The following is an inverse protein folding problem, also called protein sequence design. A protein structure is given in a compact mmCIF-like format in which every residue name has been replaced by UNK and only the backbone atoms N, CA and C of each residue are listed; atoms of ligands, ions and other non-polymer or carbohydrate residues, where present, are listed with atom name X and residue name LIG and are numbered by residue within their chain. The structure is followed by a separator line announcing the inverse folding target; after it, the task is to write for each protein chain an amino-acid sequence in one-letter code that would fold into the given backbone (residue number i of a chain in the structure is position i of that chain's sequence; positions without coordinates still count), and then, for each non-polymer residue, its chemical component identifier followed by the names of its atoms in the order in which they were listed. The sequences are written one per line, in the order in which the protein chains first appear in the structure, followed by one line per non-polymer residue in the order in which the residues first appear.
data_IF_013614068523
#
_entry.id   IF_013614068523
#
_cell.length_a   1.000
_cell.length_b   1.000
_cell.length_c   1.000
_cell.angle_alpha   90.00
_cell.angle_beta   90.00
_cell.angle_gamma   90.00
#
_symmetry.space_group_name_H-M   'P 1'
#
loop_
_entity.id
_entity.type
_entity.pdbx_description
1 polymer ?
#
# COMPACT_ATOMS: atom_id res chain seq x y z
N UNK A 1 14.94 -26.55 2.41
CA UNK A 1 14.57 -25.48 3.21
C UNK A 1 14.40 -24.37 3.48
N UNK A 2 14.95 -23.31 2.73
CA UNK A 2 14.57 -22.10 2.50
C UNK A 2 13.33 -21.79 2.34
N UNK A 3 13.19 -22.81 0.58
CA UNK A 3 11.75 -22.76 0.08
C UNK A 3 10.66 -22.30 0.94
N UNK A 4 10.91 -23.66 1.87
CA UNK A 4 9.67 -24.24 2.99
C UNK A 4 9.49 -23.02 3.71
N UNK A 5 10.04 -22.37 4.22
CA UNK A 5 10.36 -21.76 5.07
C UNK A 5 9.32 -20.30 4.33
N UNK A 6 10.34 -19.81 3.49
CA UNK A 6 9.35 -18.67 2.58
C UNK A 6 7.93 -19.23 2.81
N UNK A 7 7.53 -20.37 1.97
CA UNK A 7 6.14 -20.67 1.32
C UNK A 7 5.38 -20.60 2.56
N UNK A 8 5.40 -20.96 3.76
CA UNK A 8 4.98 -20.80 5.33
C UNK A 8 4.77 -19.42 5.68
N UNK A 9 5.94 -18.64 5.55
CA UNK A 9 6.03 -17.12 5.64
C UNK A 9 4.85 -16.17 4.95
N UNK A 10 4.48 -17.02 3.55
CA UNK A 10 3.95 -16.22 2.93
C UNK A 10 2.52 -16.37 2.93
N UNK A 11 1.94 -18.11 3.01
CA UNK A 11 0.79 -18.39 3.38
C UNK A 11 0.62 -17.55 4.82
N UNK A 12 0.96 -17.90 6.00
CA UNK A 12 0.67 -17.03 6.92
C UNK A 12 0.42 -15.29 7.40
N UNK A 13 1.26 -14.82 5.95
CA UNK A 13 1.14 -13.23 5.72
C UNK A 13 -0.38 -12.87 4.46
N UNK A 14 -0.81 -13.38 4.00
CA UNK A 14 -1.59 -13.36 3.13
C UNK A 14 -2.81 -12.86 3.73
N UNK A 15 -3.47 -11.69 3.29
CA UNK A 15 -4.64 -11.24 3.72
C UNK A 15 -5.69 -11.85 4.09
N UNK A 16 -6.20 -12.97 3.49
CA UNK A 16 -7.08 -14.08 4.42
C UNK A 16 -6.66 -14.57 5.66
N UNK A 17 -5.34 -14.97 5.57
CA UNK A 17 -5.09 -15.67 7.06
C UNK A 17 -4.97 -14.91 7.71
N UNK A 18 -4.58 -13.55 7.57
CA UNK A 18 -4.50 -12.48 8.82
C UNK A 18 -6.23 -12.39 8.62
N UNK A 19 -6.94 -12.05 8.03
CA UNK A 19 -8.28 -11.25 8.48
C UNK A 19 -8.83 -13.03 8.80
N UNK A 20 -8.77 -14.03 8.88
CA UNK A 20 -9.61 -15.32 9.61
C UNK A 20 -8.58 -14.85 11.12
N UNK A 21 -7.53 -14.38 11.45
CA UNK A 21 -6.64 -14.19 12.55
C UNK A 21 -6.74 -13.09 12.83
N UNK A 22 -7.52 -11.97 12.81
CA UNK A 22 -7.31 -10.65 13.28
C UNK A 22 -7.67 -10.47 14.24
N UNK A 23 -8.29 -10.92 15.41
CA UNK A 23 -8.21 -11.45 16.48
C UNK A 23 -6.49 -11.16 17.23
N UNK A 24 -5.84 -11.93 16.63
CA UNK A 24 -4.59 -12.43 17.04
C UNK A 24 -3.67 -11.64 16.46
N UNK A 25 -3.83 -11.09 15.69
CA UNK A 25 -2.94 -10.21 14.58
C UNK A 25 -3.22 -8.96 15.40
N UNK A 26 -4.20 -8.21 16.01
CA UNK A 26 -4.71 -7.30 16.62
C UNK A 26 -4.31 -7.15 18.42
N UNK A 27 -4.83 -8.39 18.55
CA UNK A 27 -4.61 -8.34 19.86
C UNK A 27 -5.64 -7.45 20.82
N UNK A 28 -4.56 -6.77 22.04
CA UNK A 28 -5.84 -6.07 22.71
C UNK A 28 -6.19 -4.64 22.07
N UNK A 29 -5.79 -4.41 21.24
CA UNK A 29 -6.34 -2.93 20.28
C UNK A 29 -7.84 -3.54 19.52
N UNK A 30 -7.98 -4.69 19.47
CA UNK A 30 -9.44 -5.02 18.44
C UNK A 30 -10.44 -4.23 19.54
N UNK A 31 -9.97 -4.17 21.11
CA UNK A 31 -11.61 -3.82 21.81
C UNK A 31 -11.76 -2.73 21.91
N UNK A 32 -10.57 -1.71 21.42
CA UNK A 32 -10.45 0.03 20.74
C UNK A 32 -11.32 0.32 19.33
N UNK A 33 -11.21 -0.75 18.57
CA UNK A 33 -11.41 -0.48 16.85
C UNK A 33 -13.15 -0.72 16.92
N UNK A 34 -13.52 0.10 16.29
CA UNK A 34 -15.10 0.49 15.73
C UNK A 34 -15.34 -0.62 15.27
N UNK A 35 -16.18 -2.32 15.68
CA UNK A 35 -16.32 -3.20 14.92
C UNK A 35 -15.49 -4.42 15.10
N UNK A 36 -14.01 -4.19 15.80
CA UNK A 36 -13.48 -5.13 16.38
C UNK A 36 -12.40 -5.04 15.35
N UNK A 37 -11.71 -6.54 15.43
CA UNK A 37 -10.46 -7.02 14.36
C UNK A 37 -10.49 -7.19 13.11
N UNK A 38 -12.11 -7.63 13.01
CA UNK A 38 -12.64 -7.94 11.55
C UNK A 38 -13.04 -6.92 10.64
N UNK A 39 -12.96 -5.99 11.30
CA UNK A 39 -13.07 -4.52 10.58
C UNK A 39 -11.94 -3.69 10.39
N UNK A 40 -10.93 -3.67 10.90
CA UNK A 40 -9.41 -3.56 11.06
C UNK A 40 -9.06 -3.68 9.69
N UNK A 41 -9.23 -5.22 9.78
CA UNK A 41 -8.44 -6.03 8.36
C UNK A 41 -9.57 -6.16 7.44
N UNK A 42 -9.89 -5.06 7.00
CA UNK A 42 -11.51 -4.87 6.19
C UNK A 42 -11.31 -5.98 4.86
N UNK A 43 -10.74 -5.17 4.06
CA UNK A 43 -10.16 -5.98 2.16
C UNK A 43 -9.58 -5.18 2.19
N UNK A 44 -8.55 -6.24 1.51
CA UNK A 44 -7.00 -6.52 1.00
C UNK A 44 -6.86 -6.34 -0.63
N UNK A 45 -7.64 -5.24 -1.12
CA UNK A 45 -8.00 -5.00 -3.05
C UNK A 45 -7.24 -4.04 -3.06
N UNK A 46 -6.31 -4.00 -3.96
CA UNK A 46 -5.80 -2.29 -4.66
C UNK A 46 -7.14 -1.09 -5.31
N UNK A 47 -7.00 -0.15 -5.37
CA UNK A 47 -7.94 0.91 -6.19
C UNK A 47 -9.80 1.07 -5.67
N UNK A 48 -9.54 0.82 -4.27
CA UNK A 48 -10.89 0.56 -3.96
C UNK A 48 -11.62 2.10 -3.69
N UNK A 49 -10.75 3.52 -4.02
CA UNK A 49 -11.09 4.52 -3.79
C UNK A 49 -11.69 5.32 -5.15
N UNK A 50 -11.52 4.22 -6.06
CA UNK A 50 -12.26 4.35 -7.37
C UNK A 50 -14.41 4.25 -7.54
N UNK A 51 -14.44 3.76 -6.65
CA UNK A 51 -15.73 3.30 -6.06
C UNK A 51 -16.56 4.30 -4.74
N UNK A 52 -15.70 5.43 -4.84
CA UNK A 52 -15.74 5.86 -3.46
C UNK A 52 -15.49 7.10 -3.52
N UNK A 53 -14.57 7.55 -4.63
CA UNK A 53 -14.31 9.30 -4.23
C UNK A 53 -15.40 9.57 -5.76
N UNK A 54 -15.53 10.91 -5.53
CA UNK A 54 -15.94 10.99 -6.27
C UNK A 54 -15.60 12.46 -7.06
N UNK A 55 -16.45 12.84 -8.59
CA UNK A 55 -15.11 13.32 -9.49
C UNK A 55 -14.72 14.82 -8.81
N UNK A 56 -15.23 15.62 -7.74
CA UNK A 56 -14.93 16.76 -7.18
C UNK A 56 -13.74 16.68 -5.89
N UNK A 57 -13.95 15.52 -5.21
CA UNK A 57 -12.51 14.34 -4.36
C UNK A 57 -11.65 14.45 -5.60
N UNK A 58 -11.87 14.17 -6.55
CA UNK A 58 -10.46 14.05 -7.69
C UNK A 58 -10.08 15.47 -8.00
N UNK A 59 -10.31 16.18 -7.99
CA UNK A 59 -10.29 17.35 -8.13
C UNK A 59 -9.26 18.01 -6.96
N UNK A 60 -9.64 17.95 -5.84
CA UNK A 60 -9.50 18.00 -4.39
C UNK A 60 -7.85 17.33 -3.83
N UNK A 61 -8.04 16.24 -4.53
CA UNK A 61 -6.85 15.48 -4.63
C UNK A 61 -5.79 15.69 -5.52
N UNK A 62 -5.94 15.93 -6.46
CA UNK A 62 -5.01 16.64 -8.06
C UNK A 62 -4.11 17.93 -7.16
N UNK A 63 -5.42 18.54 -6.91
CA UNK A 63 -4.42 20.22 -6.35
C UNK A 63 -3.34 19.58 -5.25
N UNK A 64 -3.84 18.91 -4.50
CA UNK A 64 -3.18 18.49 -3.49
C UNK A 64 -1.84 17.78 -3.86
N UNK A 65 -1.84 16.70 -4.47
CA UNK A 65 -0.67 16.39 -5.26
C UNK A 65 0.42 17.57 -5.61
N UNK A 66 -0.51 18.56 -6.64
CA UNK A 66 0.60 19.33 -7.48
C UNK A 66 0.94 20.41 -6.41
N UNK A 67 0.45 20.69 -5.22
CA UNK A 67 1.05 21.34 -4.45
C UNK A 67 2.04 21.00 -3.35
N UNK A 68 2.04 19.55 -3.06
CA UNK A 68 2.84 19.16 -2.20
C UNK A 68 4.43 17.90 -2.63
N UNK A 69 3.83 17.64 -4.02
CA UNK A 69 4.65 16.15 -4.91
C UNK A 69 5.29 16.83 -5.72
N UNK A 70 6.55 16.45 -5.79
CA UNK A 70 6.90 15.93 -7.11
C UNK A 70 6.51 15.03 -7.85
N UNK A 71 6.83 15.18 -9.33
CA UNK A 71 6.18 14.23 -10.53
C UNK A 71 6.52 12.78 -9.95
N UNK A 72 7.65 12.77 -9.45
CA UNK A 72 7.70 11.42 -9.12
C UNK A 72 7.68 10.47 -7.95
N UNK A 73 7.07 11.24 -7.45
CA UNK A 73 6.22 11.20 -5.81
C UNK A 73 4.79 11.30 -6.11
N UNK A 74 4.78 12.06 -6.67
CA UNK A 74 3.03 11.40 -7.53
C UNK A 74 2.81 10.40 -7.90
N UNK A 75 4.04 9.87 -8.79
CA UNK A 75 3.82 8.84 -9.82
C UNK A 75 3.87 7.35 -8.71
N UNK A 76 4.81 7.53 -8.26
CA UNK A 76 5.14 6.66 -7.14
C UNK A 76 3.74 6.16 -6.09
N UNK A 77 3.49 7.23 -5.65
CA UNK A 77 2.08 6.78 -4.69
C UNK A 77 0.74 6.57 -5.69
N UNK A 78 1.09 6.79 -6.75
CA UNK A 78 -0.38 6.48 -7.59
C UNK A 78 -0.50 5.36 -7.84
N UNK A 79 1.30 4.94 -8.35
CA UNK A 79 1.28 3.53 -9.15
C UNK A 79 2.43 2.55 -8.34
N UNK A 80 3.20 2.99 -7.04
CA UNK A 80 3.57 2.05 -6.43
C UNK A 80 4.91 2.04 -7.02
N UNK A 81 5.55 2.26 -8.08
CA UNK A 81 6.68 2.17 -9.18
C UNK A 81 6.87 3.81 -8.75
N UNK A 82 8.61 3.55 -9.17
CA UNK A 82 9.14 4.75 -9.64
C UNK A 82 9.24 5.05 -11.17
N UNK A 83 9.33 6.16 -11.68
CA UNK A 83 8.91 5.91 -13.21
C UNK A 83 10.76 5.41 -13.38
N UNK A 84 10.79 5.01 -14.55
CA UNK A 84 12.13 4.07 -15.27
C UNK A 84 12.98 5.80 -15.39
N UNK A 85 14.25 5.65 -14.14
CA UNK A 85 15.03 6.82 -14.52
C UNK A 85 15.82 6.81 -16.08
N UNK A 86 15.24 7.71 -16.70
CA UNK A 86 15.85 7.81 -18.49
C UNK A 86 17.65 7.30 -18.05
N UNK A 87 17.67 5.75 -18.77
CA UNK A 87 19.30 4.90 -18.78
C UNK A 87 20.20 5.97 -19.30
N UNK A 88 20.06 7.11 -19.92
CA UNK A 88 21.50 8.26 -20.11
C UNK A 88 21.47 9.15 -18.73
N UNK A 89 21.37 8.90 -17.41
CA UNK A 89 21.28 9.14 -16.09
C UNK A 89 22.05 8.86 -15.27
N UNK A 90 21.70 7.35 -15.38
CA UNK A 90 22.23 6.89 -14.35
C UNK A 90 24.24 6.76 -15.07
N UNK A 91 24.70 6.86 -16.17
CA UNK A 91 25.93 6.95 -16.53
C UNK A 91 26.68 7.80 -16.38
N UNK A 92 25.98 9.01 -15.74
CA UNK A 92 26.87 10.33 -15.03
C UNK A 92 27.29 10.11 -13.71
N UNK A 93 26.69 9.05 -12.48
CA UNK A 93 27.06 9.56 -11.18
C UNK A 93 28.12 8.65 -11.09
N UNK A 94 29.14 9.50 -10.22
CA UNK A 94 30.75 8.71 -9.83
C UNK A 94 30.53 7.26 -8.64
N UNK A 95 30.54 6.43 -9.18
CA UNK A 95 30.36 5.19 -8.15
C UNK A 95 31.91 5.39 -6.99
N UNK A 96 31.41 5.81 -5.85
CA UNK A 96 32.42 5.75 -5.06
C UNK A 96 32.54 4.13 -4.72
#
# INVERSE_FOLDING_TARGET
MADDVLAKITEAVTFSTMKNKAEQVMGDVSGIWRGGAQTFINKGTNGRWRDVLTEDDLQLYCAAVERNLSADCAHWLENGTVKPVNEAIIAKLPVS
#
